data_IF_219174180114
#
_entry.id   IF_219174180114
#
_cell.length_a   1.000
_cell.length_b   1.000
_cell.length_c   1.000
_cell.angle_alpha   90.00
_cell.angle_beta   90.00
_cell.angle_gamma   90.00
#
_symmetry.space_group_name_H-M   'P 1'
#
loop_
_entity.id
_entity.type
_entity.pdbx_description
1 polymer ?
#
# COMPACT_ATOMS: atom_id res chain seq x y z
N UNK A 1 12.34 -5.02 4.41
CA UNK A 1 12.34 -4.58 5.46
C UNK A 1 10.96 -4.34 6.66
N UNK A 2 10.86 -4.36 7.87
CA UNK A 2 9.52 -4.18 8.31
C UNK A 2 9.05 -3.29 8.83
N UNK A 3 7.45 -2.70 8.26
CA UNK A 3 7.03 -1.46 8.67
C UNK A 3 6.05 -2.04 9.38
N UNK A 4 6.04 -1.23 10.48
CA UNK A 4 4.80 -0.86 11.37
C UNK A 4 3.53 0.16 10.85
N UNK A 5 2.76 -0.25 10.46
CA UNK A 5 1.48 0.83 10.02
C UNK A 5 0.31 0.66 11.00
N UNK A 6 0.36 1.87 11.92
CA UNK A 6 -0.78 2.19 12.42
C UNK A 6 -2.22 2.20 12.00
N UNK A 7 -2.86 1.46 12.37
CA UNK A 7 -4.54 1.02 11.88
C UNK A 7 -5.64 1.42 13.13
N UNK A 8 -7.17 1.48 12.94
CA UNK A 8 -7.81 1.76 14.35
C UNK A 8 -7.81 0.48 14.84
N UNK A 9 -6.98 -0.49 14.45
CA UNK A 9 -7.72 -2.11 15.75
C UNK A 9 -6.21 -2.27 15.99
N UNK A 10 -5.31 -1.58 16.26
CA UNK A 10 -3.51 -1.54 16.11
C UNK A 10 -2.64 -1.90 15.36
N UNK A 11 -1.40 -1.38 16.13
CA UNK A 11 -0.15 -1.86 14.95
C UNK A 11 -0.12 -2.99 14.07
N UNK A 12 0.04 -3.22 12.69
CA UNK A 12 0.22 -4.30 11.80
C UNK A 12 2.16 -3.57 11.61
N UNK A 13 2.06 -5.51 11.44
CA UNK A 13 3.90 -5.00 11.02
C UNK A 13 3.55 -5.61 9.31
N UNK A 14 3.96 -4.95 8.64
CA UNK A 14 4.03 -5.59 7.33
C UNK A 14 5.59 -5.75 6.59
N UNK A 15 5.68 -7.05 5.92
CA UNK A 15 7.30 -6.78 4.96
C UNK A 15 7.10 -5.48 3.74
N UNK A 16 7.91 -4.40 3.89
CA UNK A 16 7.92 -3.49 2.90
C UNK A 16 9.43 -3.74 2.12
N UNK A 17 9.09 -3.24 0.77
CA UNK A 17 10.46 -3.03 0.33
C UNK A 17 10.63 -1.56 -0.44
N UNK A 18 12.10 -1.16 0.20
CA UNK A 18 12.64 0.18 -0.69
C UNK A 18 12.35 0.14 -2.10
N UNK A 19 12.16 1.91 -2.07
CA UNK A 19 11.92 2.16 -3.39
C UNK A 19 13.05 2.98 -3.68
N UNK A 20 13.43 3.20 -5.10
CA UNK A 20 14.51 3.92 -5.26
C UNK A 20 14.31 5.97 -4.74
N UNK A 21 13.27 6.11 -4.23
CA UNK A 21 12.84 7.31 -3.82
C UNK A 21 13.11 7.23 -2.37
N UNK A 22 14.14 7.35 -1.66
CA UNK A 22 14.10 7.99 -0.43
C UNK A 22 12.88 8.20 0.43
N UNK A 23 12.56 7.55 1.43
CA UNK A 23 11.40 7.69 2.27
C UNK A 23 10.04 7.09 1.74
N UNK A 24 10.03 6.34 0.70
CA UNK A 24 9.37 5.50 0.26
C UNK A 24 9.67 4.18 0.15
N UNK A 25 8.89 3.41 0.22
CA UNK A 25 8.09 1.81 0.65
C UNK A 25 7.15 1.68 -0.36
N UNK A 26 7.44 0.59 -0.48
CA UNK A 26 6.20 -0.76 -1.18
C UNK A 26 6.04 -1.39 -0.48
N UNK A 27 4.08 -2.13 0.32
CA UNK A 27 3.98 -3.00 0.53
C UNK A 27 2.41 -3.44 0.40
N UNK A 28 2.47 -4.95 0.48
CA UNK A 28 1.24 -5.53 0.23
C UNK A 28 0.46 -4.35 0.66
N UNK A 29 -1.07 -4.65 0.26
CA UNK A 29 -2.21 -4.47 0.53
C UNK A 29 -2.57 -5.13 1.57
N UNK A 30 -3.36 -4.16 2.92
CA UNK A 30 -3.55 -4.44 4.26
C UNK A 30 -5.31 -4.80 3.62
N UNK A 31 -6.00 -6.11 4.23
CA UNK A 31 -7.14 -6.10 4.14
C UNK A 31 -7.86 -6.63 5.44
N UNK A 32 -9.28 -5.98 6.06
CA UNK A 32 -9.72 -6.46 7.16
C UNK A 32 -10.77 -7.29 6.85
N UNK A 33 -10.41 -8.67 7.08
CA UNK A 33 -11.11 -9.65 7.15
C UNK A 33 -12.59 -9.66 8.02
N UNK A 34 -12.71 -9.73 8.94
CA UNK A 34 -14.29 -9.28 9.71
C UNK A 34 -13.96 -8.04 10.52
N UNK A 35 -14.95 -7.84 10.37
CA UNK A 35 -15.65 -6.63 11.82
C UNK A 35 -15.50 -7.01 13.11
N UNK A 36 -15.76 -8.04 13.31
CA UNK A 36 -15.92 -8.65 14.50
C UNK A 36 -14.43 -8.97 15.10
N UNK A 37 -13.57 -9.68 14.01
CA UNK A 37 -12.35 -10.26 15.09
C UNK A 37 -10.92 -9.54 14.51
N UNK A 38 -11.43 -8.59 13.46
CA UNK A 38 -10.72 -7.37 13.09
C UNK A 38 -9.07 -8.17 12.65
N UNK A 39 -9.65 -8.70 12.07
CA UNK A 39 -8.43 -9.72 11.62
C UNK A 39 -7.30 -9.10 10.30
N UNK A 40 -6.41 -8.73 10.40
CA UNK A 40 -5.38 -8.03 9.30
C UNK A 40 -4.71 -9.27 8.58
N UNK A 41 -5.32 -9.36 6.98
CA UNK A 41 -4.81 -10.19 5.95
C UNK A 41 -4.04 -9.59 5.20
N UNK A 42 -2.52 -9.74 4.62
CA UNK A 42 -2.55 -9.20 3.31
C UNK A 42 -3.02 -9.67 2.13
N UNK A 43 -2.99 -8.82 1.05
CA UNK A 43 -3.32 -9.86 0.10
C UNK A 43 -1.77 -9.03 -0.89
N UNK A 44 -1.15 -10.09 -1.17
CA UNK A 44 0.44 -10.63 -1.54
C UNK A 44 0.35 -10.30 -2.91
N UNK A 45 -0.75 -9.85 -3.70
CA UNK A 45 -0.53 -10.03 -5.55
C UNK A 45 -0.54 -8.40 -5.51
N UNK A 46 -1.39 -7.44 -4.47
CA UNK A 46 -1.44 -6.07 -4.80
C UNK A 46 -0.49 -5.25 -3.87
N UNK A 47 -0.33 -3.92 -4.32
CA UNK A 47 0.61 -3.18 -3.38
C UNK A 47 0.25 -1.94 -3.57
N UNK A 48 0.82 -1.51 -2.22
CA UNK A 48 0.62 0.34 -2.04
C UNK A 48 1.95 0.54 -1.65
N UNK A 49 1.98 2.73 -2.11
CA UNK A 49 2.88 2.72 -1.65
C UNK A 49 2.99 4.01 -0.31
N UNK A 50 4.53 3.56 0.80
CA UNK A 50 3.67 4.13 1.79
C UNK A 50 5.13 4.86 2.01
N UNK A 51 4.86 6.30 2.63
CA UNK A 51 5.80 7.48 3.25
C UNK A 51 6.62 6.70 4.63
N UNK A 52 7.49 6.70 4.59
CA UNK A 52 8.32 6.11 5.96
C UNK A 52 7.65 6.47 7.07
N UNK A 53 8.36 8.10 6.88
CA UNK A 53 8.67 8.82 8.42
C UNK A 53 7.17 9.06 8.59
N UNK A 54 5.94 8.97 7.84
CA UNK A 54 4.88 9.50 8.81
C UNK A 54 3.95 8.00 8.97
N UNK A 55 4.43 6.78 8.26
CA UNK A 55 3.69 5.47 8.05
C UNK A 55 2.69 5.40 7.20
N UNK A 56 2.53 7.24 6.38
CA UNK A 56 0.96 6.99 5.53
C UNK A 56 1.06 6.32 4.52
N UNK A 57 0.15 5.51 4.33
CA UNK A 57 -0.20 5.17 2.88
C UNK A 57 -0.62 6.19 1.75
N UNK A 58 -0.22 6.25 0.73
CA UNK A 58 -0.70 6.47 -0.40
C UNK A 58 -2.17 6.21 -0.47
N UNK A 59 -3.50 6.75 -1.14
CA UNK A 59 -4.81 5.96 -1.00
C UNK A 59 -4.51 5.45 -2.51
N UNK A 60 -3.76 4.81 -3.02
CA UNK A 60 -3.70 4.28 -4.25
C UNK A 60 -3.28 2.65 -4.41
N UNK A 61 -4.34 2.03 -5.20
CA UNK A 61 -3.72 0.39 -5.06
C UNK A 61 -3.68 -0.03 -6.46
N UNK A 62 -1.79 -0.70 -6.44
CA UNK A 62 -0.93 -0.80 -7.55
C UNK A 62 -0.96 -2.45 -7.30
N UNK A 63 -0.94 -3.23 -9.09
CA UNK A 63 -1.48 -4.09 -9.46
C UNK A 63 -0.29 -5.78 -9.10
N UNK A 64 0.89 -4.64 -8.49
CA UNK A 64 1.70 -5.95 -8.60
C UNK A 64 3.36 -4.46 -7.78
N UNK A 65 4.17 -5.17 -7.17
CA UNK A 65 5.64 -4.88 -7.24
C UNK A 65 6.03 -3.40 -8.19
N UNK A 66 5.93 -3.90 -9.42
CA UNK A 66 6.97 -3.22 -10.81
C UNK A 66 5.89 -1.72 -10.68
N UNK A 67 4.96 -2.05 -10.85
CA UNK A 67 3.82 -0.86 -10.95
C UNK A 67 3.96 0.43 -9.69
N UNK A 68 4.19 -0.16 -8.37
CA UNK A 68 4.44 0.49 -7.07
C UNK A 68 5.60 1.19 -7.50
N UNK A 69 6.64 0.78 -7.34
CA UNK A 69 8.06 0.68 -7.79
C UNK A 69 8.09 2.51 -8.84
N UNK A 70 7.73 1.93 -10.04
CA UNK A 70 7.65 3.16 -11.14
C UNK A 70 6.83 4.15 -10.86
N UNK A 71 6.07 4.07 -9.92
CA UNK A 71 4.78 5.08 -9.33
C UNK A 71 5.85 6.03 -8.45
N UNK A 72 6.70 4.81 -7.51
CA UNK A 72 7.08 5.70 -6.15
C UNK A 72 8.03 6.78 -6.77
N UNK A 73 8.90 5.96 -8.29
CA UNK A 73 10.10 6.73 -8.60
C UNK A 73 9.50 8.18 -9.73
N UNK A 74 8.41 8.00 -9.93
CA UNK A 74 8.29 8.75 -10.85
C UNK A 74 8.20 10.08 -9.99
N UNK A 75 7.05 9.95 -8.82
CA UNK A 75 6.71 11.30 -8.00
C UNK A 75 8.09 11.34 -7.27
N UNK A 76 9.23 10.97 -7.05
CA UNK A 76 10.49 10.99 -6.08
C UNK A 76 10.93 12.56 -6.67
N UNK A 77 10.97 13.44 -7.28
CA UNK A 77 11.21 14.72 -8.00
C UNK A 77 10.28 15.73 -7.32
N UNK A 78 8.55 15.24 -6.85
CA UNK A 78 7.76 16.12 -6.34
C UNK A 78 8.22 16.81 -5.08
N UNK A 79 8.88 15.90 -4.13
CA UNK A 79 9.09 16.48 -2.80
C UNK A 79 10.30 15.60 -2.29
N UNK A 80 10.69 16.56 -1.21
CA UNK A 80 11.65 15.42 -0.42
C UNK A 80 11.00 14.61 0.75
N UNK A 81 10.88 13.22 0.19
CA UNK A 81 9.92 12.24 0.81
C UNK A 81 10.94 12.00 2.30
N UNK A 82 11.97 11.76 2.45
CA UNK A 82 12.80 11.82 4.16
C UNK A 82 12.14 12.82 5.16
N UNK A 83 11.73 13.72 4.74
CA UNK A 83 10.98 14.83 5.41
C UNK A 83 9.79 14.57 6.31
N UNK A 84 9.87 14.23 7.74
CA UNK A 84 8.38 14.27 8.07
C UNK A 84 6.75 14.65 7.51
N UNK A 85 6.82 15.71 7.22
CA UNK A 85 6.02 16.32 6.63
C UNK A 85 6.38 17.02 4.82
N UNK A 86 6.58 16.38 3.73
CA UNK A 86 7.13 16.96 2.87
C UNK A 86 5.58 17.32 2.26
N UNK A 87 5.77 18.76 1.62
CA UNK A 87 4.88 19.32 0.93
C UNK A 87 4.67 18.57 -0.69
N UNK A 88 3.63 18.00 -0.33
CA UNK A 88 2.93 17.13 -1.70
C UNK A 88 1.56 17.92 -2.27
N UNK A 89 2.34 17.92 -3.58
CA UNK A 89 1.11 18.48 -4.79
C UNK A 89 0.16 17.19 -4.93
N UNK A 90 -0.68 16.73 -4.24
CA UNK A 90 -1.78 15.80 -4.35
C UNK A 90 -2.14 15.60 -5.49
N UNK A 91 -2.96 16.38 -6.12
CA UNK A 91 -3.01 16.39 -7.50
C UNK A 91 -2.17 15.67 -8.80
N UNK A 92 -0.89 16.37 -8.48
CA UNK A 92 0.17 15.48 -9.41
C UNK A 92 -0.06 14.08 -9.30
N UNK A 93 0.23 13.91 -7.50
CA UNK A 93 0.64 12.16 -7.44
C UNK A 93 -0.31 11.37 -7.98
N UNK A 94 -2.21 11.70 -7.46
CA UNK A 94 -2.44 11.06 -8.06
C UNK A 94 -2.77 10.76 -9.67
N UNK A 95 -2.49 11.81 -10.44
CA UNK A 95 -2.44 11.81 -11.93
C UNK A 95 -1.21 11.32 -12.27
N UNK A 96 -0.07 10.94 -11.52
CA UNK A 96 1.06 9.95 -11.95
C UNK A 96 0.58 8.65 -11.35
N UNK A 97 0.07 8.34 -10.14
CA UNK A 97 -0.60 7.37 -9.68
C UNK A 97 -1.20 6.42 -10.86
N UNK A 98 -2.09 7.12 -11.98
CA UNK A 98 -3.22 6.25 -12.60
C UNK A 98 -2.32 6.11 -14.12
N UNK A 99 -1.23 7.11 -13.91
CA UNK A 99 -0.49 6.61 -15.73
C UNK A 99 0.21 5.57 -15.44
N UNK A 100 0.28 4.78 -13.89
CA UNK A 100 1.17 3.45 -13.80
C UNK A 100 0.12 2.47 -13.16
N UNK A 101 -1.00 2.51 -13.54
CA UNK A 101 -2.04 1.96 -13.20
C UNK A 101 -2.67 1.51 -12.05
N UNK A 102 -2.26 2.58 -10.78
CA UNK A 102 -3.10 2.94 -9.50
C UNK A 102 -4.02 2.87 -9.74
N UNK A 103 -5.21 2.22 -9.02
CA UNK A 103 -7.06 2.61 -8.83
C UNK A 103 -7.09 3.07 -7.53
N UNK A 104 -7.91 3.91 -7.37
CA UNK A 104 -8.35 4.64 -5.94
C UNK A 104 -8.60 3.28 -4.99
N UNK A 105 -7.95 3.97 -3.86
CA UNK A 105 -8.46 2.88 -2.30
C UNK A 105 -9.70 2.22 -2.34
N UNK A 106 -10.91 3.21 -2.18
CA UNK A 106 -12.17 3.12 -2.60
C UNK A 106 -12.65 2.12 -3.30
N UNK A 107 -12.22 1.87 -4.88
CA UNK A 107 -12.46 1.29 -5.91
C UNK A 107 -12.17 -0.11 -5.79
N UNK A 108 -10.49 -0.38 -5.17
CA UNK A 108 -10.20 -1.75 -4.73
C UNK A 108 -10.91 -2.26 -3.62
N UNK A 109 -11.44 -1.79 -3.00
CA UNK A 109 -11.97 -2.39 -1.99
C UNK A 109 -13.37 -2.48 -1.95
N UNK A 110 -14.06 -2.18 -2.73
CA UNK A 110 -15.26 -2.31 -3.56
C UNK A 110 -15.30 -3.43 -3.72
N UNK A 111 -14.31 -4.11 -4.60
CA UNK A 111 -13.99 -5.31 -5.61
C UNK A 111 -13.43 -6.48 -4.52
N UNK A 112 -12.50 -5.91 -3.74
CA UNK A 112 -11.77 -7.45 -2.79
C UNK A 112 -12.89 -7.36 -1.56
N UNK A 113 -13.93 -6.38 -1.55
CA UNK A 113 -15.34 -7.24 -0.57
C UNK A 113 -15.59 -8.41 -0.96
N UNK A 114 -15.41 -9.33 -1.64
CA UNK A 114 -15.53 -10.48 -2.11
C UNK A 114 -14.71 -11.59 -1.27
N UNK A 115 -15.39 -12.41 -0.65
CA UNK A 115 -14.84 -13.50 -0.01
C UNK A 115 -13.87 -14.35 -0.62
N UNK A 116 -13.95 -14.62 -1.98
CA UNK A 116 -12.77 -15.10 -2.57
C UNK A 116 -11.53 -14.85 -2.39
N UNK A 117 -11.72 -13.58 -2.25
CA UNK A 117 -10.33 -12.90 -2.53
C UNK A 117 -9.47 -12.99 -0.86
N UNK A 118 -10.24 -12.97 0.14
CA UNK A 118 -9.77 -13.48 1.61
C UNK A 118 -9.32 -14.43 1.66
N UNK A 119 -10.02 -15.80 0.78
CA UNK A 119 -9.78 -16.72 1.11
C UNK A 119 -8.60 -17.07 0.42
N UNK A 120 -8.17 -16.89 -0.93
CA UNK A 120 -7.29 -17.19 -1.40
C UNK A 120 -5.46 -16.56 -1.02
N UNK A 121 -5.92 -15.45 0.13
CA UNK A 121 -4.57 -15.03 0.73
C UNK A 121 -4.70 -16.07 2.12
N UNK A 122 -5.66 -16.39 2.70
CA UNK A 122 -5.37 -17.39 3.87
C UNK A 122 -5.21 -18.64 3.26
N UNK A 123 -5.46 -19.00 2.20
CA UNK A 123 -5.15 -20.62 1.74
C UNK A 123 -3.80 -20.60 1.10
N UNK A 124 -2.82 -19.61 0.60
CA UNK A 124 -1.50 -18.96 0.51
C UNK A 124 -1.09 -19.47 1.96
N UNK A 125 -1.14 -18.77 2.90
CA UNK A 125 -0.77 -18.60 3.95
C UNK A 125 -0.73 -20.19 5.09
N UNK A 126 -1.81 -20.87 4.74
CA UNK A 126 -1.01 -22.82 5.11
C UNK A 126 -0.57 -23.48 4.26
N UNK A 127 0.08 -22.85 3.32
CA UNK A 127 0.71 -23.78 2.75
C UNK A 127 2.22 -23.54 2.69
N UNK A 128 3.23 -22.21 3.10
CA UNK A 128 3.73 -22.07 3.63
C UNK A 128 4.21 -22.80 5.02
#
# INVERSE_FOLDING_TARGET
>A
MNLTIPTPHGDVTVEAKPTETGGLVTNPVLLFDDPATQRVIADLDWRTVTHTPSGMRFPVIFPDDQHAADFAKSIGHLADWQQAKPNIPEAEVLKVAFQHGGIPEDIYYLDAYQPERTAAAEVRKAGE
#
